data_IF_205815103797
#
_entry.id   IF_205815103797
#
_cell.length_a   1.000
_cell.length_b   1.000
_cell.length_c   1.000
_cell.angle_alpha   90.00
_cell.angle_beta   90.00
_cell.angle_gamma   90.00
#
_symmetry.space_group_name_H-M   'P 1'
#
loop_
_entity.id
_entity.type
_entity.pdbx_description
1 polymer ?
#
# COMPACT_ATOMS: atom_id res chain seq x y z
N UNK A 1 -1.42 -23.21 -6.81
CA UNK A 1 -0.79 -22.22 -6.66
C UNK A 1 -1.25 -21.27 -7.02
N UNK A 2 -2.24 -21.07 -7.88
CA UNK A 2 -3.09 -20.05 -8.44
C UNK A 2 -4.74 -19.17 -7.20
N UNK A 3 -4.15 -19.94 -5.80
CA UNK A 3 -5.08 -19.27 -4.93
C UNK A 3 -4.80 -18.19 -3.91
N UNK A 4 -3.31 -18.08 -4.15
CA UNK A 4 -3.12 -17.08 -3.43
C UNK A 4 -3.49 -15.33 -3.67
N UNK A 5 -3.35 -15.37 -5.08
CA UNK A 5 -3.83 -13.80 -5.39
C UNK A 5 -5.24 -13.91 -5.60
N UNK A 6 -5.99 -15.07 -5.05
CA UNK A 6 -7.32 -14.53 -4.92
C UNK A 6 -7.42 -14.43 -3.69
N UNK A 7 -6.84 -14.52 -2.77
CA UNK A 7 -6.67 -14.48 -1.37
C UNK A 7 -6.98 -12.71 -1.18
N UNK A 8 -5.93 -12.30 -1.88
CA UNK A 8 -5.90 -10.77 -1.95
C UNK A 8 -6.49 -10.29 -2.72
N UNK A 9 -7.47 -10.24 -3.57
CA UNK A 9 -8.46 -9.89 -4.28
C UNK A 9 -9.48 -10.17 -3.58
N UNK A 10 -9.87 -11.34 -2.60
CA UNK A 10 -11.17 -11.51 -2.14
C UNK A 10 -10.49 -10.54 -0.90
N UNK A 11 -9.60 -10.26 0.04
CA UNK A 11 -9.17 -9.87 1.06
C UNK A 11 -9.81 -8.36 0.91
N UNK A 12 -9.03 -7.57 -0.53
CA UNK A 12 -8.97 -6.43 -0.65
C UNK A 12 -10.35 -5.85 -1.34
N UNK A 13 -11.28 -7.01 -1.60
CA UNK A 13 -13.29 -6.68 -2.35
C UNK A 13 -13.92 -6.71 -0.76
N UNK A 14 -12.73 -7.60 0.15
CA UNK A 14 -14.06 -7.36 0.98
C UNK A 14 -14.06 -6.43 2.22
N UNK A 15 -12.54 -5.72 2.10
CA UNK A 15 -11.94 -4.52 2.97
C UNK A 15 -13.32 -3.42 2.15
N UNK A 16 -12.97 -3.46 0.65
CA UNK A 16 -13.48 -2.19 0.27
C UNK A 16 -15.32 -2.10 0.00
N UNK A 17 -16.05 -3.24 0.55
CA UNK A 17 -17.19 -3.72 0.78
C UNK A 17 -17.36 -2.98 2.42
N UNK A 18 -16.81 -3.58 3.39
CA UNK A 18 -16.55 -2.55 4.56
C UNK A 18 -16.88 -1.35 4.72
N UNK A 19 -15.90 -0.93 4.17
CA UNK A 19 -15.67 0.53 4.05
C UNK A 19 -16.40 1.54 3.38
N UNK A 20 -17.47 0.95 2.32
CA UNK A 20 -18.26 1.57 1.97
C UNK A 20 -19.64 1.46 2.50
N UNK A 21 -19.75 0.41 3.02
CA UNK A 21 -21.09 0.00 4.61
C UNK A 21 -20.73 1.16 5.56
N UNK A 22 -19.57 1.41 6.02
CA UNK A 22 -18.70 2.39 6.75
C UNK A 22 -19.29 3.45 6.66
N UNK A 23 -19.24 3.82 5.30
CA UNK A 23 -18.81 5.45 4.56
C UNK A 23 -20.58 5.39 3.95
N UNK A 24 -21.50 4.85 3.57
CA UNK A 24 -22.87 5.14 3.77
C UNK A 24 -23.99 4.28 4.34
N UNK A 25 -23.95 4.21 6.01
CA UNK A 25 -24.87 3.37 7.27
C UNK A 25 -26.15 3.12 6.90
N UNK A 26 -26.48 4.60 5.82
CA UNK A 26 -27.81 4.87 5.40
C UNK A 26 -28.39 3.42 4.23
N UNK A 27 -27.20 3.45 3.32
CA UNK A 27 -27.41 2.04 2.85
C UNK A 27 -28.01 0.80 2.76
N UNK A 28 -27.45 0.23 3.89
CA UNK A 28 -27.21 -0.68 4.91
C UNK A 28 -28.23 -0.92 6.01
N UNK A 29 -29.70 0.19 6.01
CA UNK A 29 -30.75 0.11 6.68
C UNK A 29 -30.85 0.20 8.05
N UNK A 30 -29.36 0.27 8.21
CA UNK A 30 -29.08 0.62 10.05
C UNK A 30 -29.86 2.05 10.72
N UNK A 31 -30.58 1.73 11.80
CA UNK A 31 -31.09 2.82 12.73
C UNK A 31 -30.38 4.01 12.54
N UNK A 32 -29.95 4.73 11.91
CA UNK A 32 -29.57 6.15 11.73
C UNK A 32 -29.64 6.97 13.30
N UNK A 33 -29.18 6.93 14.25
CA UNK A 33 -28.39 7.25 15.01
C UNK A 33 -28.46 8.29 15.22
N UNK A 34 -28.59 9.83 15.30
CA UNK A 34 -27.86 10.93 15.16
C UNK A 34 -26.35 11.05 15.23
N UNK A 35 -25.42 11.43 14.37
CA UNK A 35 -24.42 11.89 14.13
C UNK A 35 -23.67 10.61 13.17
N UNK A 36 -22.31 11.12 12.99
CA UNK A 36 -21.56 9.87 12.45
C UNK A 36 -21.24 9.30 13.84
N UNK A 37 -21.88 8.07 13.94
CA UNK A 37 -21.47 6.71 14.44
C UNK A 37 -20.40 6.08 14.97
N UNK A 38 -19.74 5.88 16.08
CA UNK A 38 -18.60 5.48 16.46
C UNK A 38 -18.45 4.05 15.56
N UNK A 39 -19.18 3.31 15.01
CA UNK A 39 -19.76 1.97 14.52
C UNK A 39 -18.82 2.07 13.04
N UNK A 40 -19.42 3.19 12.84
CA UNK A 40 -19.50 4.06 11.06
C UNK A 40 -17.99 4.18 10.75
N UNK A 41 -17.19 4.86 11.42
CA UNK A 41 -15.65 5.54 11.86
C UNK A 41 -14.63 3.91 12.09
N UNK A 42 -15.35 3.22 12.80
CA UNK A 42 -14.65 1.90 12.90
C UNK A 42 -14.62 0.61 11.39
N UNK A 43 -16.02 1.08 11.06
CA UNK A 43 -15.85 0.13 9.91
C UNK A 43 -15.57 0.70 8.80
N UNK A 44 -15.22 2.28 8.51
CA UNK A 44 -14.25 2.67 7.47
C UNK A 44 -12.71 2.43 7.64
N UNK A 45 -12.30 2.58 8.81
CA UNK A 45 -11.10 2.17 9.56
C UNK A 45 -10.57 0.95 9.05
N UNK A 46 -11.60 -0.22 9.62
CA UNK A 46 -11.07 -1.39 9.44
C UNK A 46 -11.02 -2.22 7.97
N UNK A 47 -12.44 -1.45 7.06
CA UNK A 47 -12.26 -1.79 5.99
C UNK A 47 -11.35 -1.11 4.86
N UNK A 48 -10.87 0.24 5.36
CA UNK A 48 -9.56 0.65 4.68
C UNK A 48 -8.78 -0.33 5.56
N UNK A 49 -8.04 -0.58 6.16
CA UNK A 49 -7.10 -1.23 6.52
C UNK A 49 -7.39 -3.03 5.16
N UNK A 50 -8.24 -3.57 5.60
CA UNK A 50 -8.44 -4.86 4.27
C UNK A 50 -7.91 -4.46 3.42
N UNK A 51 -8.46 -3.29 2.62
CA UNK A 51 -8.44 -3.45 1.46
C UNK A 51 -6.70 -3.41 0.77
N UNK A 52 -6.06 -2.07 2.15
CA UNK A 52 -4.63 -1.67 1.83
C UNK A 52 -3.86 -2.98 1.48
N UNK A 53 -3.96 -3.91 3.08
CA UNK A 53 -3.75 -5.58 3.00
C UNK A 53 -3.96 -6.10 1.70
N UNK A 54 -5.01 -6.20 1.43
CA UNK A 54 -5.31 -6.96 0.31
C UNK A 54 -4.54 -6.78 -1.12
N UNK A 55 -4.53 -5.35 -1.48
CA UNK A 55 -3.73 -4.81 -2.35
C UNK A 55 -2.43 -5.10 -2.51
N UNK A 56 -1.52 -4.71 -1.20
CA UNK A 56 -0.33 -5.69 -0.74
C UNK A 56 0.34 -6.84 -1.44
N UNK A 57 -1.01 -7.77 -0.62
CA UNK A 57 -0.86 -9.20 -0.81
C UNK A 57 -0.84 -9.55 -2.29
N UNK A 58 -2.31 -8.90 -3.16
CA UNK A 58 -1.92 -9.22 -4.30
C UNK A 58 -0.72 -8.66 -5.34
N UNK A 59 -0.23 -7.76 -5.33
CA UNK A 59 0.96 -7.27 -5.69
C UNK A 59 2.21 -7.74 -5.64
N UNK A 60 1.83 -8.46 -4.38
CA UNK A 60 3.61 -9.59 -3.82
C UNK A 60 3.42 -10.85 -4.60
N UNK A 61 1.82 -11.26 -4.71
CA UNK A 61 1.46 -12.80 -5.17
C UNK A 61 1.63 -12.65 -6.86
N UNK A 62 1.00 -11.94 -7.77
CA UNK A 62 1.24 -11.83 -8.99
C UNK A 62 2.48 -11.34 -9.30
N UNK A 63 3.16 -9.99 -8.99
CA UNK A 63 3.88 -9.52 -9.59
C UNK A 63 5.78 -9.94 -9.18
N UNK A 64 5.62 -10.63 -7.66
CA UNK A 64 7.04 -10.79 -6.88
C UNK A 64 6.91 -11.68 -6.30
N UNK A 65 6.74 -13.14 -6.71
CA UNK A 65 6.63 -13.93 -6.29
C UNK A 65 7.40 -15.10 -6.46
N UNK A 66 8.81 -15.09 -5.28
CA UNK A 66 10.09 -15.45 -5.22
C UNK A 66 11.47 -14.39 -5.41
N UNK A 67 11.00 -13.05 -5.23
CA UNK A 67 11.48 -12.10 -5.71
C UNK A 67 12.34 -11.67 -4.34
N UNK A 68 12.98 -10.93 -3.89
CA UNK A 68 13.68 -10.73 -2.83
C UNK A 68 13.44 -9.40 -2.88
N UNK A 69 12.36 -8.75 -1.63
CA UNK A 69 11.94 -7.14 -1.77
C UNK A 69 13.58 -6.46 -1.74
N UNK A 70 13.23 -5.35 -2.70
CA UNK A 70 13.68 -4.36 -2.95
C UNK A 70 13.57 -3.10 -1.74
N UNK A 71 15.15 -2.43 -1.05
CA UNK A 71 14.70 -1.36 -0.22
C UNK A 71 13.33 -0.11 -0.75
N UNK A 72 13.58 0.36 -1.40
CA UNK A 72 12.03 0.85 -2.16
C UNK A 72 10.81 0.38 -1.87
N UNK A 73 10.95 -0.91 -1.85
CA UNK A 73 9.66 -2.07 -2.08
C UNK A 73 9.50 -2.17 -0.14
N UNK A 74 10.40 -2.22 0.80
CA UNK A 74 9.99 -2.60 1.90
C UNK A 74 9.81 -1.12 2.76
N UNK A 75 10.54 0.11 2.58
CA UNK A 75 9.53 1.83 2.45
C UNK A 75 8.58 1.71 1.80
N UNK A 76 8.33 1.51 0.87
CA UNK A 76 6.72 1.56 0.54
C UNK A 76 5.60 1.15 1.70
N UNK A 77 6.24 -0.55 1.83
CA UNK A 77 5.07 -1.37 2.22
C UNK A 77 4.97 -0.70 4.25
N UNK A 78 6.24 -0.17 4.66
CA UNK A 78 6.00 0.86 5.83
C UNK A 78 5.39 1.79 5.88
N UNK A 79 5.36 2.87 4.98
CA UNK A 79 4.46 3.77 4.30
C UNK A 79 3.07 3.59 4.12
N UNK A 80 2.57 2.62 3.83
CA UNK A 80 1.33 1.91 3.49
C UNK A 80 0.73 1.70 5.02
N UNK A 81 1.55 0.37 5.84
CA UNK A 81 1.31 0.46 7.63
C UNK A 81 1.09 1.99 7.91
N UNK A 82 2.15 2.71 7.98
CA UNK A 82 2.26 3.88 8.92
C UNK A 82 0.71 4.96 8.66
N UNK A 83 0.32 4.84 7.13
CA UNK A 83 -1.09 5.43 6.88
C UNK A 83 -2.31 4.45 7.42
N UNK A 84 -2.37 3.49 7.51
CA UNK A 84 -3.21 2.65 8.06
C UNK A 84 -3.14 3.09 9.30
N UNK A 85 -1.95 3.23 10.15
CA UNK A 85 -2.17 3.53 11.82
C UNK A 85 -2.47 4.58 11.97
N UNK A 86 -2.37 6.03 10.78
CA UNK A 86 -2.46 7.05 10.92
C UNK A 86 -3.89 7.12 11.14
N UNK A 87 -4.59 6.15 9.47
CA UNK A 87 -6.05 6.57 9.29
C UNK A 87 -6.93 6.04 11.02
N UNK A 88 -6.45 4.81 11.38
CA UNK A 88 -6.70 4.42 12.85
C UNK A 88 -6.98 5.18 13.56
N UNK A 89 -5.68 5.83 13.95
CA UNK A 89 -5.52 7.68 15.30
C UNK A 89 -6.27 8.53 14.61
N UNK A 90 -6.49 8.98 13.50
CA UNK A 90 -7.46 10.03 13.16
C UNK A 90 -8.65 9.53 13.36
N UNK A 91 -8.81 8.30 13.17
CA UNK A 91 -10.51 7.83 13.47
C UNK A 91 -11.17 7.85 15.03
N UNK A 92 -10.15 7.20 15.69
CA UNK A 92 -10.40 6.98 17.11
C UNK A 92 -9.94 8.32 18.07
N UNK A 93 -9.55 9.39 17.15
CA UNK A 93 -9.56 10.65 17.82
C UNK A 93 -10.16 11.51 19.14
N UNK A 94 -11.93 11.06 18.70
CA UNK A 94 -12.77 11.09 19.56
C UNK A 94 -13.14 10.25 20.54
N UNK A 95 -12.51 9.45 20.33
CA UNK A 95 -13.29 8.11 21.55
C UNK A 95 -11.80 8.29 22.81
N UNK A 96 -10.79 8.20 22.18
CA UNK A 96 -9.45 9.04 23.31
C UNK A 96 -9.22 9.97 23.84
N UNK A 97 -10.59 11.14 23.44
CA UNK A 97 -10.45 12.12 24.22
C UNK A 97 -9.15 13.58 23.69
N UNK A 98 -8.65 13.05 22.69
CA UNK A 98 -8.45 14.16 21.66
C UNK A 98 -8.78 14.81 21.09
N UNK A 99 -10.45 14.42 20.55
CA UNK A 99 -11.18 15.22 19.08
C UNK A 99 -11.56 15.84 19.93
N UNK A 100 -11.90 17.15 18.36
CA UNK A 100 -12.01 18.28 18.64
C UNK A 100 -13.58 18.93 19.41
N UNK A 101 -14.60 17.94 19.32
CA UNK A 101 -15.42 18.21 20.33
C UNK A 101 -15.53 17.41 21.71
N UNK A 102 -15.61 17.87 22.54
CA UNK A 102 -16.37 17.69 23.97
C UNK A 102 -17.40 17.23 24.10
N UNK A 103 -17.91 16.01 24.53
CA UNK A 103 -19.17 16.14 25.05
C UNK A 103 -19.95 16.47 25.40
N UNK A 104 -20.60 17.39 24.83
CA UNK A 104 -22.29 18.76 26.23
C UNK A 104 -23.21 18.26 25.80
N UNK A 105 -24.28 18.27 26.83
CA UNK A 105 -25.60 16.84 26.35
C UNK A 105 -26.22 17.64 25.61
N UNK A 106 -26.24 18.80 24.84
CA UNK A 106 -27.26 19.37 23.98
C UNK A 106 -26.89 19.66 22.79
N UNK A 107 -25.91 19.42 22.14
CA UNK A 107 -25.64 19.67 20.37
C UNK A 107 -25.04 18.36 19.66
N UNK A 108 -25.30 18.10 18.44
CA UNK A 108 -25.12 17.21 17.38
C UNK A 108 -23.76 16.57 17.87
N UNK A 109 -23.59 15.16 17.57
CA UNK A 109 -22.43 14.46 17.38
C UNK A 109 -21.23 15.11 16.05
N UNK A 110 -20.75 16.15 16.07
CA UNK A 110 -20.43 16.59 14.88
C UNK A 110 -18.90 16.05 14.66
N UNK A 111 -18.74 15.56 13.48
CA UNK A 111 -16.75 15.07 13.30
C UNK A 111 -16.60 16.34 12.68
N UNK A 112 -15.32 16.38 13.61
CA UNK A 112 -14.45 17.56 13.71
C UNK A 112 -13.62 17.45 12.40
N UNK A 113 -13.36 18.39 11.44
CA UNK A 113 -13.26 18.93 10.48
C UNK A 113 -11.85 18.48 10.38
N UNK A 114 -10.81 18.62 11.85
CA UNK A 114 -9.35 17.68 11.61
C UNK A 114 -9.45 16.56 11.58
N UNK A 115 -10.44 15.80 12.26
CA UNK A 115 -10.27 14.33 11.93
C UNK A 115 -11.09 13.88 10.67
N UNK A 116 -11.41 14.78 9.98
CA UNK A 116 -11.87 14.16 8.50
C UNK A 116 -10.67 14.67 7.54
N UNK A 117 -10.02 15.67 7.58
CA UNK A 117 -8.59 15.76 6.86
C UNK A 117 -7.69 14.93 7.40
N UNK A 118 -7.74 14.28 8.59
CA UNK A 118 -6.64 13.65 9.42
C UNK A 118 -6.64 12.26 8.63
N UNK A 119 -7.71 11.36 8.30
CA UNK A 119 -8.35 10.42 7.90
C UNK A 119 -8.41 10.51 5.97
N UNK A 120 -7.99 11.69 5.26
CA UNK A 120 -8.04 11.61 3.75
C UNK A 120 -6.73 11.63 3.85
N UNK A 121 -5.88 12.40 4.54
CA UNK A 121 -4.26 12.56 4.81
C UNK A 121 -4.01 11.33 5.06
N UNK A 122 -4.29 10.25 5.45
CA UNK A 122 -3.67 8.85 5.97
C UNK A 122 -4.21 8.13 4.80
N UNK A 123 -5.23 8.08 4.06
CA UNK A 123 -5.54 7.19 2.73
C UNK A 123 -4.77 8.06 1.35
N UNK A 124 -4.48 9.62 1.46
CA UNK A 124 -3.34 9.11 0.61
C UNK A 124 -1.60 9.09 1.03
N UNK A 125 -1.40 9.16 2.19
CA UNK A 125 -0.22 8.69 2.56
C UNK A 125 -0.12 7.18 2.42
N UNK A 126 -1.28 6.55 2.70
CA UNK A 126 -0.83 5.26 2.21
C UNK A 126 -1.16 4.54 0.50
N UNK A 127 -1.79 5.14 0.06
CA UNK A 127 -2.22 5.21 -1.38
C UNK A 127 -0.67 5.33 -2.15
N UNK A 128 0.02 6.38 -1.65
CA UNK A 128 1.43 6.84 -1.92
C UNK A 128 2.73 5.96 -1.87
N UNK A 129 2.14 5.12 -0.28
CA UNK A 129 2.89 3.53 0.30
C UNK A 129 2.87 2.64 -1.35
N UNK A 130 1.46 2.20 -1.42
CA UNK A 130 1.44 1.28 -2.25
C UNK A 130 1.42 1.26 -3.83
N UNK A 131 1.49 2.98 -4.35
CA UNK A 131 2.17 3.16 -5.09
C UNK A 131 3.78 2.88 -5.73
N UNK A 132 4.67 3.56 -4.31
CA UNK A 132 5.78 3.39 -4.20
C UNK A 132 5.95 1.81 -4.09
N UNK A 133 5.66 0.54 -3.54
CA UNK A 133 5.81 -0.20 -3.56
C UNK A 133 5.40 -1.73 -5.01
N UNK A 134 3.94 -0.52 -5.65
CA UNK A 134 4.39 -1.59 -7.30
C UNK A 134 5.61 -1.00 -7.83
N UNK A 135 5.34 0.52 -8.23
CA UNK A 135 6.89 1.22 -9.15
C UNK A 135 8.24 0.13 -8.67
N UNK A 136 8.68 0.29 -7.34
CA UNK A 136 10.01 -0.27 -6.82
C UNK A 136 9.99 -1.55 -7.21
N UNK A 137 9.37 -2.50 -7.29
CA UNK A 137 9.27 -3.74 -7.62
C UNK A 137 9.19 -3.75 -9.52
N UNK A 138 8.56 -2.91 -10.04
CA UNK A 138 8.88 -2.83 -11.45
C UNK A 138 10.35 -2.49 -12.09
N UNK A 139 10.85 -1.52 -11.00
CA UNK A 139 12.66 -1.42 -11.34
C UNK A 139 13.21 -2.52 -11.45
N UNK A 140 13.00 -3.44 -10.53
CA UNK A 140 13.81 -4.63 -9.92
C UNK A 140 13.55 -5.78 -10.94
N UNK A 141 12.88 -5.98 -11.58
CA UNK A 141 12.52 -6.56 -13.06
C UNK A 141 13.41 -6.25 -14.18
N UNK A 142 13.36 -5.23 -14.38
CA UNK A 142 14.61 -4.70 -15.44
C UNK A 142 15.99 -4.90 -15.82
N UNK A 143 16.48 -4.86 -14.18
CA UNK A 143 17.87 -5.27 -13.85
C UNK A 143 18.45 -6.53 -14.26
N UNK A 144 17.85 -7.90 -14.34
CA UNK A 144 18.00 -9.14 -14.16
C UNK A 144 18.14 -10.18 -15.08
N UNK A 145 17.34 -9.91 -16.50
CA UNK A 145 17.66 -10.64 -17.73
C UNK A 145 18.97 -9.82 -18.39
N UNK A 146 19.02 -8.16 -18.92
CA UNK A 146 19.02 -7.49 -20.34
C UNK A 146 20.40 -7.37 -19.67
N UNK A 147 20.77 -6.96 -18.36
CA UNK A 147 21.49 -6.05 -17.99
C UNK A 147 23.07 -6.94 -18.09
N UNK A 148 22.63 -8.27 -17.02
CA UNK A 148 23.42 -9.00 -17.10
C UNK A 148 24.02 -9.90 -18.57
N UNK A 149 23.04 -9.55 -19.54
CA UNK A 149 23.08 -10.33 -20.64
C UNK A 149 24.46 -9.36 -21.74
N UNK A 150 24.11 -7.84 -21.43
CA UNK A 150 24.79 -7.23 -21.80
C UNK A 150 25.83 -6.97 -21.22
N UNK A 151 26.13 -6.92 -20.41
CA UNK A 151 27.53 -7.26 -19.56
C UNK A 151 28.51 -8.45 -19.68
N UNK A 152 27.96 -9.48 -20.02
CA UNK A 152 28.10 -10.69 -20.55
C UNK A 152 29.00 -10.82 -21.66
N UNK A 153 28.01 -9.40 -22.68
CA UNK A 153 28.79 -9.44 -24.19
C UNK A 153 29.90 -8.28 -24.32
N UNK A 154 29.42 -7.70 -23.65
CA UNK A 154 30.68 -6.21 -23.73
C UNK A 154 31.73 -6.88 -22.59
N UNK A 155 31.76 -7.54 -22.08
CA UNK A 155 33.17 -8.58 -21.50
C UNK A 155 33.94 -9.29 -22.61
N UNK A 156 32.83 -9.85 -23.49
CA UNK A 156 33.37 -10.80 -24.28
C UNK A 156 34.18 -10.21 -25.24
N UNK A 157 33.60 -8.51 -25.98
CA UNK A 157 34.07 -7.50 -26.95
C UNK A 157 36.06 -7.38 -26.48
N UNK A 158 36.02 -7.42 -24.69
CA UNK A 158 37.03 -6.69 -24.25
C UNK A 158 38.49 -8.10 -24.56
N UNK A 159 37.70 -8.90 -24.34
CA UNK A 159 38.38 -10.50 -24.35
C UNK A 159 38.90 -10.66 -25.74
N UNK A 160 38.09 -9.92 -26.72
CA UNK A 160 38.68 -10.60 -28.09
C UNK A 160 39.58 -9.48 -28.77
N UNK A 161 39.59 -7.74 -28.43
CA UNK A 161 40.65 -7.48 -28.41
C UNK A 161 42.22 -7.50 -27.92
N UNK A 162 42.01 -8.28 -26.68
CA UNK A 162 42.97 -8.93 -25.76
C UNK A 162 44.18 -9.85 -25.87
N UNK A 163 43.03 -11.21 -27.10
CA UNK A 163 43.65 -11.97 -28.39
C UNK A 163 44.37 -11.37 -29.44
N UNK A 164 43.96 -10.67 -29.84
CA UNK A 164 44.46 -9.93 -31.21
C UNK A 164 45.87 -8.92 -30.95
N UNK A 165 46.20 -8.68 -30.11
CA UNK A 165 47.16 -7.89 -29.85
C UNK A 165 48.39 -8.89 -29.44
N UNK A 166 48.25 -10.23 -29.01
CA UNK A 166 49.65 -11.15 -28.93
C UNK A 166 49.66 -11.92 -30.05
N UNK A 167 49.31 -11.43 -31.05
CA UNK A 167 49.85 -12.64 -32.55
C UNK A 167 50.73 -11.38 -33.43
N UNK A 168 51.27 -10.57 -33.11
CA UNK A 168 52.18 -9.38 -33.87
C UNK A 168 53.82 -10.00 -33.03
N UNK A 169 53.98 -10.42 -32.29
CA UNK A 169 55.51 -10.57 -31.89
C UNK A 169 56.48 -11.18 -33.04
N UNK A 170 56.94 -11.15 -33.99
CA UNK A 170 58.35 -11.86 -34.82
C UNK A 170 59.39 -12.62 -33.95
N UNK A 171 59.40 -13.48 -33.88
CA UNK A 171 60.92 -14.63 -33.47
C UNK A 171 62.20 -13.94 -34.07
#
# INVERSE_FOLDING_TARGET
MWRFSQVGIALGALGAMICFMGLFPGVTGAATAAGIGLVQVLMVVAGYGFLVLGGLIYVKCIFYLGVPATLSQQIGLRLAITGILFAAMAGLADIVGFGSHIRDDASDIFFGQLQMVGILASFALSSLGVLVYVLAGAKSARHTPVEALSDRIAGVDDTSELILVDLDEPL
#
